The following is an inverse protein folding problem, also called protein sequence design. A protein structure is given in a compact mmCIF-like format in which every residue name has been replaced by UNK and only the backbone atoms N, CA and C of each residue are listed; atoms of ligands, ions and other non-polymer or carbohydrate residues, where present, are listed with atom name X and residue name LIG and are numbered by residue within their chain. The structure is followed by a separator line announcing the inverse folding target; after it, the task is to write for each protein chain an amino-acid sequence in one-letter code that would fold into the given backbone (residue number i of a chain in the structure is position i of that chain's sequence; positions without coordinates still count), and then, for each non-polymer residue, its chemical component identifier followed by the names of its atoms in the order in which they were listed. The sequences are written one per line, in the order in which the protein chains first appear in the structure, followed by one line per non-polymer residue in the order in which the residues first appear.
data_IF_143021530035
#
_entry.id   IF_143021530035
#
_cell.length_a   1.000
_cell.length_b   1.000
_cell.length_c   1.000
_cell.angle_alpha   90.00
_cell.angle_beta   90.00
_cell.angle_gamma   90.00
#
_symmetry.space_group_name_H-M   'P 1'
#
loop_
_entity.id
_entity.type
_entity.pdbx_description
1 polymer ?
#
# COMPACT_ATOMS: atom_id res chain seq x y z
N UNK A 1 8.96 13.20 22.49
CA UNK A 1 9.27 11.90 22.40
C UNK A 1 8.04 11.08 22.05
N UNK A 2 7.96 10.32 20.48
CA UNK A 2 6.82 9.10 20.22
C UNK A 2 6.57 8.03 21.30
N UNK A 3 5.90 8.03 22.01
CA UNK A 3 5.75 6.69 22.85
C UNK A 3 6.07 5.32 22.13
N UNK A 4 5.21 5.29 20.91
CA UNK A 4 5.24 4.12 19.69
C UNK A 4 6.82 4.20 18.95
N UNK A 5 7.51 5.06 18.92
CA UNK A 5 8.88 5.14 18.53
C UNK A 5 9.60 4.19 19.60
N UNK A 6 9.54 4.06 20.79
CA UNK A 6 10.18 4.06 22.01
C UNK A 6 9.60 2.28 21.93
N UNK A 7 8.49 2.18 22.09
CA UNK A 7 7.74 0.95 22.05
C UNK A 7 8.67 -0.17 20.93
N UNK A 8 8.56 0.02 20.05
CA UNK A 8 8.97 -0.29 18.51
C UNK A 8 10.30 -0.62 18.72
N UNK A 9 11.13 0.25 19.01
CA UNK A 9 12.70 0.02 18.92
C UNK A 9 13.03 -1.03 20.13
N UNK A 10 12.70 -0.90 21.37
CA UNK A 10 12.55 -1.46 22.53
C UNK A 10 11.99 -3.29 21.84
N UNK A 11 10.76 -3.36 21.23
CA UNK A 11 10.32 -4.57 20.26
C UNK A 11 11.77 -4.99 19.52
N UNK A 12 12.13 -4.39 18.51
CA UNK A 12 13.38 -4.91 17.98
C UNK A 12 14.19 -5.02 18.59
N UNK A 13 14.27 -4.56 19.85
CA UNK A 13 16.09 -5.38 20.71
C UNK A 13 15.78 -6.55 20.97
N UNK A 14 14.57 -6.84 21.01
CA UNK A 14 13.90 -8.37 22.17
C UNK A 14 14.02 -9.20 20.70
N UNK A 15 14.04 -8.98 19.50
CA UNK A 15 14.29 -10.11 18.33
C UNK A 15 16.06 -11.02 18.07
N UNK A 16 15.17 -11.77 17.53
CA UNK A 16 16.72 -12.50 17.09
C UNK A 16 16.87 -11.68 16.12
N UNK A 17 18.10 -12.00 15.34
CA UNK A 17 18.66 -11.31 13.64
C UNK A 17 17.63 -11.62 12.80
N UNK A 18 18.06 -12.97 13.04
CA UNK A 18 17.41 -13.86 12.19
C UNK A 18 15.43 -13.67 11.96
N UNK A 19 15.43 -13.44 13.03
CA UNK A 19 13.48 -12.92 13.13
C UNK A 19 13.02 -11.99 12.39
N UNK A 20 14.13 -10.68 12.30
CA UNK A 20 13.96 -9.56 12.74
C UNK A 20 13.77 -9.32 10.85
N UNK A 21 14.91 -9.83 10.28
CA UNK A 21 14.55 -10.04 8.56
C UNK A 21 13.16 -10.03 8.17
N UNK A 22 12.56 -11.31 8.52
CA UNK A 22 11.60 -12.30 8.35
C UNK A 22 10.14 -11.41 9.14
N UNK A 23 10.80 -10.55 9.56
CA UNK A 23 9.27 -10.08 10.64
C UNK A 23 9.27 -8.60 10.31
N UNK A 24 10.16 -7.72 9.53
CA UNK A 24 10.44 -6.83 8.26
C UNK A 24 9.86 -7.17 7.47
N UNK A 25 9.85 -8.01 6.68
CA UNK A 25 9.87 -8.57 5.19
C UNK A 25 8.10 -8.50 5.71
N UNK A 26 7.52 -9.13 6.56
CA UNK A 26 6.03 -9.55 6.54
C UNK A 26 5.62 -7.74 7.01
N UNK A 27 6.00 -6.90 7.76
CA UNK A 27 5.19 -5.75 8.06
C UNK A 27 5.42 -5.14 7.22
N UNK A 28 6.75 -4.65 6.33
CA UNK A 28 6.75 -4.00 5.04
C UNK A 28 5.74 -4.24 3.79
N UNK A 29 5.80 -5.70 3.45
CA UNK A 29 4.25 -6.01 2.98
C UNK A 29 3.11 -5.26 3.45
N UNK A 30 2.48 -6.02 4.67
CA UNK A 30 1.39 -4.74 4.96
C UNK A 30 1.19 -4.09 5.23
N UNK A 31 2.15 -2.70 5.21
CA UNK A 31 2.32 -1.75 4.63
C UNK A 31 2.11 -0.75 3.56
N UNK A 32 2.85 -1.62 2.66
CA UNK A 32 2.27 -1.20 1.21
C UNK A 32 1.17 -1.43 1.02
N UNK A 33 0.74 -2.91 1.05
CA UNK A 33 -0.96 -3.11 0.72
C UNK A 33 -1.93 -2.50 1.23
N UNK A 34 -1.28 -1.76 3.18
CA UNK A 34 -2.38 -0.84 3.44
C UNK A 34 -2.34 0.20 2.36
N UNK A 35 -1.16 1.02 2.49
CA UNK A 35 -1.05 2.26 1.47
C UNK A 35 -1.55 1.83 0.30
N UNK A 36 -1.50 1.41 -0.41
CA UNK A 36 -2.12 0.83 -1.72
C UNK A 36 -3.51 0.90 -1.32
N UNK A 37 -4.28 0.26 -0.82
CA UNK A 37 -5.22 0.46 -0.48
C UNK A 37 -6.20 1.60 -0.10
N UNK A 38 -5.57 2.35 0.71
CA UNK A 38 -6.00 3.85 1.42
C UNK A 38 -5.85 4.39 -0.12
N UNK A 39 -4.91 4.55 -0.92
CA UNK A 39 -4.93 5.47 -2.07
C UNK A 39 -6.16 4.91 -3.48
N UNK A 40 -6.07 3.34 -3.67
CA UNK A 40 -6.97 3.23 -3.56
C UNK A 40 -8.37 3.61 -3.91
N UNK A 41 -9.11 3.14 -2.32
CA UNK A 41 -10.14 3.93 -1.94
C UNK A 41 -10.53 5.36 -1.72
N UNK A 42 -9.11 6.18 -1.86
CA UNK A 42 -9.47 7.81 -2.11
C UNK A 42 -9.58 8.09 -3.79
N UNK A 43 -8.78 7.54 -4.49
CA UNK A 43 -9.34 7.45 -5.61
C UNK A 43 -10.60 7.15 -6.30
N UNK A 44 -11.24 6.05 -5.84
CA UNK A 44 -12.62 5.70 -5.83
C UNK A 44 -13.73 6.81 -5.25
N UNK A 45 -13.19 7.56 -4.10
CA UNK A 45 -14.48 8.36 -3.70
C UNK A 45 -14.34 9.69 -4.55
N UNK A 46 -12.98 10.17 -4.78
CA UNK A 46 -13.33 10.77 -6.31
C UNK A 46 -13.43 10.92 -7.42
N UNK A 47 -13.80 9.49 -7.75
CA UNK A 47 -13.80 9.60 -9.05
C UNK A 47 -14.84 9.79 -9.74
N UNK A 48 -15.14 10.93 -10.67
CA UNK A 48 -15.96 11.20 -11.49
C UNK A 48 -16.52 10.13 -12.83
N UNK A 49 -17.80 10.18 -13.53
CA UNK A 49 -18.19 8.83 -14.12
C UNK A 49 -17.34 9.12 -15.56
N UNK A 50 -16.74 10.32 -15.39
CA UNK A 50 -15.62 10.61 -16.68
C UNK A 50 -14.59 10.18 -16.44
N UNK A 51 -13.85 9.89 -15.14
CA UNK A 51 -12.89 9.60 -14.72
C UNK A 51 -11.97 8.52 -14.95
N UNK A 52 -13.31 7.26 -15.80
CA UNK A 52 -12.75 6.13 -16.01
C UNK A 52 -13.33 5.69 -17.83
N UNK A 53 -12.37 5.13 -18.59
CA UNK A 53 -12.90 4.96 -19.53
C UNK A 53 -13.87 3.49 -19.80
N UNK A 54 -15.10 3.50 -20.27
CA UNK A 54 -15.80 2.87 -21.19
C UNK A 54 -15.30 1.61 -21.52
N UNK A 55 -15.72 0.23 -21.47
CA UNK A 55 -14.79 -0.40 -22.21
C UNK A 55 -14.27 -0.68 -23.62
N UNK A 56 -15.68 0.09 -24.43
CA UNK A 56 -15.23 0.67 -25.73
C UNK A 56 -14.39 1.67 -26.20
N UNK A 57 -14.74 2.77 -25.00
CA UNK A 57 -13.47 3.76 -25.69
C UNK A 57 -11.87 3.40 -25.05
N UNK A 58 -11.45 2.27 -23.98
CA UNK A 58 -10.71 1.81 -23.82
C UNK A 58 -9.83 0.63 -24.78
N UNK A 59 -11.27 -0.12 -25.80
CA UNK A 59 -10.65 -1.02 -26.31
C UNK A 59 -10.24 -0.06 -27.91
N UNK A 60 -10.81 0.91 -27.84
CA UNK A 60 -10.14 2.34 -28.72
C UNK A 60 -9.00 2.36 -28.89
N UNK A 61 -8.65 3.08 -27.58
CA UNK A 61 -7.33 3.45 -27.19
C UNK A 61 -6.40 1.96 -27.73
N UNK A 62 -6.65 1.25 -27.02
CA UNK A 62 -5.83 -0.03 -27.08
C UNK A 62 -5.29 -0.23 -29.06
N UNK A 63 -6.53 -0.32 -29.47
CA UNK A 63 -6.69 -0.43 -31.25
C UNK A 63 -5.86 0.49 -31.99
N UNK A 64 -5.89 1.85 -31.54
CA UNK A 64 -5.31 3.17 -32.16
C UNK A 64 -3.92 3.08 -31.44
N UNK A 65 -2.97 2.23 -31.02
CA UNK A 65 -2.21 2.31 -30.56
C UNK A 65 -0.75 1.62 -30.95
#
# INVERSE_FOLDING_TARGET
MNLLRMRIHHLIEQLADDDLESTWSIVYALHCDFYMMKAIHEVKRRQQPWDTLTQEEAMQLVMFS
#
